data_IF_309347433782
#
_entry.id   IF_309347433782
#
_cell.length_a   1.000
_cell.length_b   1.000
_cell.length_c   1.000
_cell.angle_alpha   90.00
_cell.angle_beta   90.00
_cell.angle_gamma   90.00
#
_symmetry.space_group_name_H-M   'P 1'
#
loop_
_entity.id
_entity.type
_entity.pdbx_description
1 polymer ?
#
# COMPACT_ATOMS: atom_id res chain seq x y z
N UNK A 1 -12.35 -12.72 4.95
CA UNK A 1 -11.78 -12.03 6.54
C UNK A 1 -10.64 -11.79 6.65
N UNK A 2 -10.01 -11.53 7.95
CA UNK A 2 -8.48 -11.37 7.78
C UNK A 2 -7.64 -11.96 7.39
N UNK A 3 -7.62 -12.99 7.47
CA UNK A 3 -6.83 -14.29 7.07
C UNK A 3 -6.59 -14.66 5.58
N UNK A 4 -7.98 -14.71 4.82
CA UNK A 4 -7.83 -14.69 3.38
C UNK A 4 -7.00 -13.24 2.85
N UNK A 5 -7.22 -12.30 3.42
CA UNK A 5 -6.85 -11.09 3.08
C UNK A 5 -5.37 -11.03 2.57
N UNK A 6 -4.70 -11.15 4.06
CA UNK A 6 -3.61 -11.53 4.25
C UNK A 6 -2.85 -12.53 3.14
N UNK A 7 -3.32 -13.44 2.63
CA UNK A 7 -2.66 -14.44 1.59
C UNK A 7 -2.94 -13.87 0.40
N UNK A 8 -4.11 -13.22 0.01
CA UNK A 8 -4.76 -12.70 -1.14
C UNK A 8 -3.93 -11.03 -0.83
N UNK A 9 -3.31 -10.75 -0.26
CA UNK A 9 -2.24 -9.69 -0.15
C UNK A 9 -0.61 -9.84 -0.52
N UNK A 10 -0.32 -10.83 -0.15
CA UNK A 10 1.07 -11.10 -0.53
C UNK A 10 1.11 -11.26 -2.20
N UNK A 11 0.24 -12.03 -2.54
CA UNK A 11 -0.08 -12.03 -3.78
C UNK A 11 0.12 -10.58 -4.65
N UNK A 12 -0.33 -10.21 -4.12
CA UNK A 12 -0.53 -8.43 -5.00
C UNK A 12 0.82 -7.68 -4.20
N UNK A 13 1.18 -7.93 -3.69
CA UNK A 13 2.77 -7.35 -3.16
C UNK A 13 3.82 -7.75 -4.06
N UNK A 14 3.85 -9.18 -4.39
CA UNK A 14 4.68 -10.12 -5.22
C UNK A 14 4.41 -9.29 -6.99
N UNK A 15 2.97 -9.17 -7.38
CA UNK A 15 2.36 -8.42 -8.74
C UNK A 15 2.93 -7.17 -8.66
N UNK A 16 2.99 -6.54 -7.44
CA UNK A 16 3.56 -5.29 -7.46
C UNK A 16 4.77 -4.73 -7.81
N UNK A 17 5.81 -5.94 -7.34
CA UNK A 17 7.10 -5.72 -7.58
C UNK A 17 7.36 -6.18 -9.19
N UNK A 18 6.84 -6.92 -9.18
CA UNK A 18 6.97 -7.72 -10.94
C UNK A 18 6.55 -6.61 -12.13
N UNK A 19 6.00 -5.87 -11.36
CA UNK A 19 5.42 -4.63 -12.45
C UNK A 19 5.93 -3.22 -12.10
N UNK A 20 7.40 -3.19 -11.29
CA UNK A 20 7.76 -2.14 -11.00
C UNK A 20 7.35 -1.28 -10.05
N UNK A 21 6.53 -1.39 -9.57
CA UNK A 21 5.51 -0.20 -8.75
C UNK A 21 5.67 -0.52 -6.85
N UNK A 22 6.81 -1.40 -6.74
CA UNK A 22 6.81 -2.05 -5.59
C UNK A 22 7.13 -0.63 -4.30
N UNK A 23 5.95 -0.77 -2.80
CA UNK A 23 5.97 0.12 -2.12
C UNK A 23 4.73 1.11 -2.29
N UNK A 24 3.98 0.56 -3.58
CA UNK A 24 2.82 1.34 -3.64
C UNK A 24 1.40 0.86 -3.09
N UNK A 25 1.90 0.31 -2.14
CA UNK A 25 0.84 -0.59 -1.85
C UNK A 25 1.09 -1.25 -0.72
N UNK A 26 0.06 -1.10 0.63
CA UNK A 26 0.11 -1.19 1.91
C UNK A 26 -0.95 -1.75 2.65
N UNK A 27 -0.59 -3.29 3.87
CA UNK A 27 -1.91 -3.41 4.38
C UNK A 27 -1.40 -3.81 6.01
N UNK A 28 -2.14 -2.60 6.91
CA UNK A 28 -1.88 -3.04 8.58
C UNK A 28 -3.52 -3.12 8.66
N UNK A 29 -3.53 -3.89 9.62
CA UNK A 29 -4.59 -3.63 10.88
C UNK A 29 -4.54 -3.05 11.98
N UNK A 30 -6.21 -2.16 11.54
CA UNK A 30 -6.49 -1.40 12.66
C UNK A 30 -7.84 -1.74 12.97
N UNK A 31 -7.88 -1.71 14.46
CA UNK A 31 -9.12 -1.95 15.23
C UNK A 31 -9.48 -0.65 15.68
N UNK A 32 -11.33 -0.45 15.83
CA UNK A 32 -11.61 0.83 15.89
C UNK A 32 -11.48 1.69 16.90
N UNK A 33 -10.45 1.13 17.97
CA UNK A 33 -9.89 1.89 18.95
C UNK A 33 -8.55 2.59 19.10
N UNK A 34 -7.85 2.08 17.63
CA UNK A 34 -7.04 2.53 17.31
C UNK A 34 -6.48 3.60 16.27
N UNK A 35 -7.62 4.94 16.49
CA UNK A 35 -7.44 6.01 15.83
C UNK A 35 -5.79 6.65 16.01
N UNK A 36 -5.19 6.72 16.74
CA UNK A 36 -3.63 7.18 16.67
C UNK A 36 -2.62 6.22 15.98
N UNK A 37 -3.32 5.16 15.55
CA UNK A 37 -2.42 4.01 14.78
C UNK A 37 -2.59 4.53 13.11
N UNK A 38 -4.28 4.36 13.40
CA UNK A 38 -4.66 4.93 11.36
C UNK A 38 -3.84 5.97 11.53
N UNK A 39 -3.79 6.99 11.98
CA UNK A 39 -3.24 8.00 11.63
C UNK A 39 -2.18 8.28 11.08
N UNK A 40 -1.37 7.66 12.19
CA UNK A 40 0.41 7.36 12.09
C UNK A 40 0.70 6.61 10.61
N UNK A 41 -0.03 5.56 10.27
CA UNK A 41 0.15 4.24 9.03
C UNK A 41 -0.33 5.67 7.85
N UNK A 42 -1.53 5.85 7.96
CA UNK A 42 -2.11 6.96 6.80
C UNK A 42 -0.56 8.01 6.82
N UNK A 43 -0.28 8.74 7.32
CA UNK A 43 0.33 9.71 7.37
C UNK A 43 1.90 9.48 6.90
N UNK A 44 2.54 8.16 7.25
CA UNK A 44 3.74 6.92 7.18
C UNK A 44 3.45 6.66 5.64
N UNK A 45 2.33 6.07 5.37
CA UNK A 45 2.56 5.58 4.05
C UNK A 45 2.32 6.86 3.14
N UNK A 46 1.45 8.04 3.08
CA UNK A 46 1.86 9.31 1.84
C UNK A 46 2.98 9.68 1.82
N UNK A 47 3.66 9.63 3.20
CA UNK A 47 4.77 10.49 2.87
C UNK A 47 5.90 9.28 2.02
N UNK A 48 5.66 8.22 2.33
CA UNK A 48 6.62 7.07 1.18
C UNK A 48 5.95 7.29 -0.31
N UNK A 49 4.79 7.20 -0.51
CA UNK A 49 4.26 7.82 -1.75
C UNK A 49 4.48 8.66 -2.41
N UNK A 50 4.57 9.52 -1.85
CA UNK A 50 5.31 11.11 -2.04
C UNK A 50 6.72 11.07 -2.50
N UNK A 51 7.67 10.33 -1.86
CA UNK A 51 9.04 9.92 -2.20
C UNK A 51 9.75 8.89 -3.41
N UNK A 52 8.55 8.21 -3.57
CA UNK A 52 8.70 7.24 -5.06
C UNK A 52 7.71 8.10 -6.18
N UNK A 53 7.70 9.10 -5.86
CA UNK A 53 6.89 10.49 -6.87
C UNK A 53 5.70 9.66 -7.48
N UNK A 54 5.21 10.17 -8.80
CA UNK A 54 3.90 9.62 -9.99
C UNK A 54 3.88 8.31 -9.94
N UNK A 55 3.24 7.26 -9.89
CA UNK A 55 3.34 6.15 -11.00
C UNK A 55 3.57 6.19 -12.29
N UNK A 56 4.14 5.47 -12.19
CA UNK A 56 4.79 5.22 -13.70
C UNK A 56 3.65 4.65 -14.66
N UNK A 57 2.56 4.13 -14.13
CA UNK A 57 1.83 3.60 -14.90
C UNK A 57 0.88 5.09 -15.65
N UNK A 58 0.92 6.69 -14.79
CA UNK A 58 0.08 7.90 -15.18
C UNK A 58 0.58 8.26 -16.93
N UNK A 59 2.02 7.52 -17.38
CA UNK A 59 2.39 7.94 -18.53
C UNK A 59 1.76 6.76 -19.50
N UNK A 60 1.68 5.52 -19.43
CA UNK A 60 1.57 4.90 -20.26
C UNK A 60 -0.20 4.22 -20.47
N UNK A 61 -1.17 5.76 -19.82
CA UNK A 61 -2.15 5.76 -20.27
C UNK A 61 -2.86 7.26 -21.39
N UNK A 62 -1.61 7.92 -21.53
CA UNK A 62 -1.84 8.83 -22.86
C UNK A 62 -1.55 7.85 -24.01
#
# INVERSE_FOLDING_TARGET
GNVYTEERMGNVVDAMKLLGLEGRVHLEWVSASEGPKFRDTVTEFVEQIRALGPSPLRDAAE
#
